data_IF_787571309520
#
_entry.id   IF_787571309520
#
_cell.length_a   1.000
_cell.length_b   1.000
_cell.length_c   1.000
_cell.angle_alpha   90.00
_cell.angle_beta   90.00
_cell.angle_gamma   90.00
#
_symmetry.space_group_name_H-M   'P 1'
#
loop_
_entity.id
_entity.type
_entity.pdbx_description
1 polymer ?
#
# COMPACT_ATOMS: atom_id res chain seq x y z
N UNK A 1 -3.58 26.89 -13.11
CA UNK A 1 -4.07 26.42 -11.58
C UNK A 1 -4.39 24.56 -11.39
N UNK A 2 -3.06 24.02 -10.85
CA UNK A 2 -2.81 22.75 -10.94
C UNK A 2 -3.19 22.43 -9.24
N UNK A 3 -4.10 22.04 -9.20
CA UNK A 3 -4.79 21.08 -7.92
C UNK A 3 -3.56 20.34 -7.90
N UNK A 4 -2.50 20.11 -6.64
CA UNK A 4 -1.83 19.45 -6.03
C UNK A 4 -2.21 18.67 -5.03
N UNK A 5 -3.48 17.83 -5.20
CA UNK A 5 -3.63 16.83 -4.37
C UNK A 5 -2.76 15.04 -4.40
N UNK A 6 -2.30 15.32 -3.46
CA UNK A 6 -1.87 13.97 -3.26
C UNK A 6 -0.16 14.33 -3.26
N UNK A 7 0.12 14.77 -1.67
CA UNK A 7 1.57 14.59 -1.44
C UNK A 7 2.16 13.16 -1.93
N UNK A 8 2.82 13.16 -3.03
CA UNK A 8 3.53 11.61 -2.98
C UNK A 8 4.73 11.41 -2.07
N UNK A 9 3.93 11.07 -1.03
CA UNK A 9 4.50 10.40 0.18
C UNK A 9 4.72 9.11 -0.05
N UNK A 10 6.56 8.63 -0.31
CA UNK A 10 5.85 7.16 -0.47
C UNK A 10 6.71 6.79 1.15
N UNK A 11 5.76 5.65 0.91
CA UNK A 11 5.59 4.92 2.44
C UNK A 11 6.05 3.70 2.12
N UNK A 12 6.78 3.08 2.92
CA UNK A 12 7.33 1.63 3.55
C UNK A 12 6.92 1.40 4.76
N UNK A 13 5.96 -0.31 4.74
CA UNK A 13 5.38 -0.92 5.66
C UNK A 13 6.67 -1.55 6.55
N UNK A 14 7.65 -2.29 6.16
CA UNK A 14 8.72 -3.15 6.38
C UNK A 14 9.73 -2.36 6.75
N UNK A 15 11.00 -2.49 5.18
CA UNK A 15 12.33 -2.36 5.32
C UNK A 15 12.57 -1.29 3.90
N UNK A 16 12.92 -0.43 4.13
CA UNK A 16 13.01 1.12 2.84
C UNK A 16 14.30 -0.35 2.13
N UNK A 17 13.70 -0.05 0.99
CA UNK A 17 14.20 -0.22 -0.42
C UNK A 17 15.92 0.48 -0.42
N UNK A 18 17.23 -0.29 -0.70
CA UNK A 18 18.54 0.17 -0.88
C UNK A 18 18.13 0.91 -2.29
N UNK A 19 19.34 2.23 -2.08
CA UNK A 19 19.11 3.05 -3.34
C UNK A 19 19.55 2.16 -4.87
N UNK A 20 19.22 1.44 -5.61
CA UNK A 20 18.95 1.40 -6.85
C UNK A 20 18.58 -0.55 -7.54
N UNK A 21 17.75 -0.92 -6.13
CA UNK A 21 17.07 -2.12 -5.74
C UNK A 21 15.41 -2.32 -5.95
N UNK A 22 14.95 -1.24 -6.34
CA UNK A 22 13.75 -0.99 -7.02
C UNK A 22 13.69 -1.29 -8.75
N UNK A 23 12.95 -2.37 -9.15
CA UNK A 23 12.79 -2.98 -10.15
C UNK A 23 11.84 -2.31 -11.03
N UNK A 24 10.53 -2.38 -10.78
CA UNK A 24 9.44 -1.64 -11.67
C UNK A 24 8.32 -1.16 -10.88
N UNK A 25 7.26 -0.38 -10.86
CA UNK A 25 5.89 -0.06 -10.00
C UNK A 25 5.14 -0.81 -10.48
N UNK A 26 4.63 -1.58 -9.94
CA UNK A 26 3.42 -2.87 -9.67
C UNK A 26 2.54 -2.19 -9.19
N UNK A 27 1.34 -2.43 -10.45
CA UNK A 27 -0.23 -1.96 -9.95
C UNK A 27 -1.24 -2.86 -9.08
N UNK A 28 -1.42 -2.35 -8.07
CA UNK A 28 -2.12 -3.20 -7.56
C UNK A 28 -3.56 -3.10 -7.04
N UNK A 29 -4.73 -3.84 -7.09
CA UNK A 29 -6.36 -3.51 -6.76
C UNK A 29 -6.89 -4.17 -5.95
N UNK A 30 -6.96 -2.95 -5.53
CA UNK A 30 -7.30 -3.42 -3.82
C UNK A 30 -9.65 -3.17 -3.59
N UNK A 31 -10.17 -4.29 -3.82
CA UNK A 31 -11.41 -4.14 -4.20
C UNK A 31 -11.90 -4.37 -2.90
N UNK A 32 -11.58 -4.82 -1.93
CA UNK A 32 -12.37 -5.44 -0.77
C UNK A 32 -11.91 -3.70 -0.22
N UNK A 33 -12.61 -3.38 1.13
CA UNK A 33 -11.95 -2.91 2.18
C UNK A 33 -11.30 -3.03 2.89
N UNK A 34 -11.38 -4.21 3.18
CA UNK A 34 -9.66 -4.91 4.16
C UNK A 34 -9.57 -5.95 3.36
N UNK A 35 -8.39 -6.51 2.68
CA UNK A 35 -7.52 -7.22 2.22
C UNK A 35 -6.28 -7.67 2.56
N UNK A 36 -5.78 -8.69 2.70
CA UNK A 36 -3.97 -9.10 3.39
C UNK A 36 -3.57 -9.44 1.84
N UNK A 37 -2.55 -9.09 2.03
CA UNK A 37 -1.87 -9.46 0.12
C UNK A 37 0.08 -9.32 0.52
N UNK A 38 0.51 -10.38 0.22
CA UNK A 38 1.63 -10.38 -0.03
C UNK A 38 2.59 -9.11 -0.79
N UNK A 39 3.36 -8.53 -0.36
CA UNK A 39 4.39 -7.75 -0.70
C UNK A 39 6.43 -8.06 -0.40
N UNK A 40 6.80 -8.05 -1.25
CA UNK A 40 8.58 -7.97 -0.82
C UNK A 40 8.70 -7.31 0.14
N UNK A 41 9.30 -7.71 1.24
CA UNK A 41 9.82 -6.81 2.64
C UNK A 41 10.68 -5.47 2.15
N UNK A 42 11.21 -5.42 1.23
CA UNK A 42 11.67 -4.35 0.19
C UNK A 42 10.29 -3.91 -0.24
N UNK A 43 9.59 -2.91 -0.40
CA UNK A 43 8.97 -2.47 -1.04
C UNK A 43 8.75 -0.48 -0.78
N UNK A 44 7.86 0.16 -1.65
CA UNK A 44 8.03 1.23 -1.62
C UNK A 44 6.53 1.77 -2.41
N UNK A 45 5.98 1.83 -1.39
CA UNK A 45 4.59 2.28 -1.98
C UNK A 45 4.28 3.81 -2.48
N UNK A 46 4.30 4.01 -3.72
CA UNK A 46 4.61 5.79 -3.87
C UNK A 46 3.00 6.05 -4.49
N UNK A 47 2.37 5.53 -5.14
CA UNK A 47 1.36 6.10 -5.53
C UNK A 47 -0.11 5.29 -4.31
N UNK A 48 -1.33 5.93 -4.24
CA UNK A 48 -2.59 5.43 -4.28
C UNK A 48 -3.89 6.53 -4.44
N UNK A 49 -4.68 5.64 -5.49
CA UNK A 49 -5.68 6.69 -5.70
C UNK A 49 -6.78 5.29 -5.90
N UNK A 50 -8.40 6.05 -5.93
CA UNK A 50 -9.57 5.68 -6.25
C UNK A 50 -9.33 5.42 -7.71
N UNK A 51 -9.58 3.81 -8.38
CA UNK A 51 -9.74 4.16 -10.00
C UNK A 51 -11.16 3.65 -9.82
N UNK A 52 -11.57 4.91 -10.75
CA UNK A 52 -13.42 4.36 -10.81
C UNK A 52 -13.85 3.68 -11.71
N UNK A 53 -12.99 3.46 -12.65
CA UNK A 53 -12.85 2.06 -13.85
C UNK A 53 -13.39 0.59 -13.24
N UNK A 54 -12.21 0.59 -12.66
CA UNK A 54 -11.81 -0.85 -11.96
C UNK A 54 -12.77 -0.94 -10.80
N UNK A 55 -13.73 0.40 -10.14
CA UNK A 55 -13.93 0.57 -8.87
C UNK A 55 -13.20 -0.21 -7.49
N UNK A 56 -12.06 0.20 -7.64
CA UNK A 56 -11.14 0.16 -6.72
C UNK A 56 -10.00 0.46 -6.26
N UNK A 57 -9.29 0.78 -4.92
CA UNK A 57 -8.13 1.18 -4.87
C UNK A 57 -6.93 1.10 -5.81
N UNK A 58 -6.47 1.82 -6.86
CA UNK A 58 -5.27 1.45 -7.26
C UNK A 58 -4.09 1.87 -6.68
N UNK A 59 -3.15 0.65 -5.72
CA UNK A 59 -1.96 0.99 -5.20
C UNK A 59 -1.13 0.99 -6.21
N UNK A 60 0.02 2.13 -6.67
CA UNK A 60 1.21 1.75 -6.98
C UNK A 60 2.35 1.71 -5.83
N UNK A 61 2.93 0.23 -6.13
CA UNK A 61 4.28 0.19 -5.40
C UNK A 61 5.43 -0.73 -5.90
N UNK A 62 6.62 0.43 -5.66
CA UNK A 62 7.96 -0.11 -6.18
C UNK A 62 8.33 -1.14 -5.12
N UNK A 63 8.43 -3.04 -6.12
CA UNK A 63 8.84 -4.25 -5.68
C UNK A 63 10.36 -4.13 -5.80
N UNK A 64 11.30 -4.87 -4.95
CA UNK A 64 12.55 -5.19 -5.43
C UNK A 64 12.10 -6.60 -5.63
N UNK A 65 12.82 -7.57 -6.70
CA UNK A 65 12.91 -8.73 -6.85
C UNK A 65 12.60 -9.57 -5.80
N UNK A 66 11.61 -10.61 -5.89
CA UNK A 66 10.77 -10.87 -5.45
C UNK A 66 11.74 -12.72 -4.90
N UNK A 67 12.71 -12.95 -5.74
CA UNK A 67 14.07 -13.81 -5.62
C UNK A 67 15.02 -13.12 -4.94
N UNK A 68 15.11 -12.57 -4.12
CA UNK A 68 16.08 -11.69 -3.63
C UNK A 68 15.44 -11.07 -2.08
N UNK A 69 14.34 -10.74 -1.99
CA UNK A 69 13.94 -10.48 -1.45
C UNK A 69 12.32 -11.44 -0.15
N UNK A 70 12.71 -11.70 0.86
CA UNK A 70 11.40 -12.29 1.66
C UNK A 70 10.24 -11.38 1.55
N UNK A 71 9.04 -12.61 1.28
CA UNK A 71 7.93 -11.91 0.83
C UNK A 71 7.48 -11.28 2.62
N UNK A 72 6.26 -10.61 2.53
CA UNK A 72 5.91 -10.10 3.60
C UNK A 72 4.28 -10.22 3.72
N UNK A 73 3.72 -10.52 4.58
CA UNK A 73 2.10 -10.41 4.80
C UNK A 73 1.49 -9.02 5.20
N UNK A 74 1.26 -8.28 4.40
CA UNK A 74 0.50 -7.09 4.45
C UNK A 74 -0.90 -6.56 4.75
N UNK A 75 -1.51 -6.47 5.47
CA UNK A 75 -3.02 -5.86 5.37
C UNK A 75 -3.18 -4.69 4.78
N UNK A 76 -4.37 -4.21 4.01
CA UNK A 76 -4.45 -2.84 3.47
C UNK A 76 -5.93 -3.03 4.23
N UNK A 77 -6.45 -1.88 4.58
CA UNK A 77 -7.69 -1.34 5.23
C UNK A 77 -7.84 -0.06 4.66
N UNK A 78 -9.38 0.33 4.04
CA UNK A 78 -9.92 1.83 3.49
C UNK A 78 -11.00 1.79 4.20
N UNK A 79 -10.62 3.02 5.32
CA UNK A 79 -11.03 3.14 6.43
C UNK A 79 -11.78 4.98 6.62
N UNK A 80 -13.07 4.88 7.03
CA UNK A 80 -13.48 6.34 7.56
C UNK A 80 -11.94 7.11 8.16
N UNK A 81 -11.77 8.42 7.85
CA UNK A 81 -11.20 9.08 7.97
C UNK A 81 -10.85 9.63 9.52
N UNK A 82 -9.65 9.27 10.11
CA UNK A 82 -9.64 9.40 11.58
C UNK A 82 -9.83 7.91 12.65
N UNK A 83 -10.28 7.12 11.85
CA UNK A 83 -10.27 5.44 12.47
C UNK A 83 -9.48 5.31 13.11
N UNK A 84 -9.66 4.27 14.21
CA UNK A 84 -8.66 3.88 15.47
C UNK A 84 -8.12 2.50 14.71
N UNK A 85 -6.57 3.00 14.65
CA UNK A 85 -6.13 2.34 13.81
C UNK A 85 -5.10 1.25 14.47
N UNK A 86 -5.14 -0.31 14.51
CA UNK A 86 -3.84 -1.41 15.02
C UNK A 86 -2.92 -0.68 15.07
N UNK A 87 -1.39 -1.48 16.31
CA UNK A 87 -0.57 -1.21 15.94
C UNK A 87 0.09 -1.60 14.57
N UNK A 88 1.18 -1.11 14.79
CA UNK A 88 2.01 -1.00 13.13
C UNK A 88 1.50 -0.95 12.22
N UNK A 89 -0.05 -0.15 12.21
CA UNK A 89 -0.21 0.23 10.84
C UNK A 89 -0.03 1.89 10.53
N UNK A 90 0.17 1.79 9.37
CA UNK A 90 0.64 3.16 8.49
C UNK A 90 -0.12 3.58 7.76
N UNK A 91 -0.63 5.11 7.77
CA UNK A 91 -1.28 5.78 6.76
C UNK A 91 -0.38 5.71 5.62
N UNK A 92 -1.21 4.97 4.40
CA UNK A 92 -0.39 5.10 3.00
C UNK A 92 -0.89 6.40 2.37
N UNK A 93 -2.24 6.95 2.18
CA UNK A 93 -2.67 8.20 1.68
C UNK A 93 -4.14 7.66 1.98
N UNK A 94 -4.56 8.78 0.64
CA UNK A 94 -6.18 9.08 1.04
C UNK A 94 -6.33 8.93 -0.19
N UNK A 95 -7.96 8.50 -0.55
CA UNK A 95 -8.73 8.41 -1.58
C UNK A 95 -9.98 8.98 -1.53
N UNK A 96 -10.53 9.64 -2.53
CA UNK A 96 -11.92 9.92 -2.38
C UNK A 96 -12.59 8.81 -3.42
N UNK A 97 -13.88 8.02 -2.50
CA UNK A 97 -14.39 7.30 -3.27
C UNK A 97 -16.21 8.02 -3.14
N UNK A 98 -17.14 7.80 -4.12
CA UNK A 98 -18.10 8.16 -4.09
C UNK A 98 -18.14 10.06 -3.54
N UNK A 99 -17.44 10.75 -3.97
CA UNK A 99 -16.99 11.84 -2.93
C UNK A 99 -16.93 12.13 -1.84
N UNK A 100 -16.53 10.89 -1.06
CA UNK A 100 -16.69 11.22 0.27
C UNK A 100 -14.76 10.30 0.89
N UNK A 101 -14.04 11.24 1.45
CA UNK A 101 -12.95 10.95 1.85
C UNK A 101 -13.04 9.61 2.60
N UNK A 102 -11.41 8.84 2.17
CA UNK A 102 -11.52 7.74 2.80
C UNK A 102 -9.89 7.36 3.25
N UNK A 103 -9.15 6.92 4.23
CA UNK A 103 -7.94 7.28 4.53
C UNK A 103 -7.11 5.32 4.14
N UNK A 104 -6.55 5.48 3.38
CA UNK A 104 -5.77 4.20 2.75
C UNK A 104 -4.68 3.51 3.91
N UNK A 105 -4.87 2.32 5.11
CA UNK A 105 -4.03 2.26 6.11
C UNK A 105 -3.44 0.53 5.36
N UNK A 106 -1.91 0.79 5.54
CA UNK A 106 -1.41 -0.68 5.74
C UNK A 106 -0.80 -1.42 7.15
N UNK A 107 -1.25 -2.13 7.33
CA UNK A 107 -0.81 -2.84 8.48
C UNK A 107 0.18 -3.66 8.30
N UNK A 108 1.72 -3.70 8.81
CA UNK A 108 2.60 -5.39 8.86
C UNK A 108 1.88 -6.37 9.05
N UNK A 109 1.91 -7.13 9.14
CA UNK A 109 1.45 -8.57 9.60
C UNK A 109 2.15 -9.24 10.20
N UNK A 110 3.80 -9.60 8.94
CA UNK A 110 4.94 -10.47 9.32
C UNK A 110 5.29 -10.64 8.19
N UNK A 111 6.63 -11.62 8.38
CA UNK A 111 7.14 -12.83 7.27
C UNK A 111 6.45 -13.32 6.91
N UNK A 112 5.73 -14.02 5.68
CA UNK A 112 4.94 -15.27 5.14
C UNK A 112 5.54 -16.33 5.84
N UNK A 113 4.79 -16.75 7.05
CA UNK A 113 5.33 -18.29 7.43
C UNK A 113 5.13 -19.66 6.37
N UNK A 114 6.32 -20.00 6.10
CA UNK A 114 6.64 -21.13 5.13
C UNK A 114 6.14 -21.84 6.05
N UNK A 115 4.71 -22.27 6.40
CA UNK A 115 4.48 -23.29 7.10
C UNK A 115 5.11 -24.68 6.93
N UNK A 116 5.83 -25.62 7.92
CA UNK A 116 6.48 -26.51 7.34
C UNK A 116 5.65 -27.70 7.58
#
# INVERSE_FOLDING_TARGET
MCVRRGCDVAVTLCVPPRPGELCAPVRFLVREDSLVMELTARHRITGVEWDERERAVAMVVEITDPQTARPVDVRIDIVDPGARTEPRTKTIGRIVRDGRPYDVMGTYLGVVADEN
#
